data_IF_438317974786
#
_entry.id   IF_438317974786
#
_cell.length_a   1.000
_cell.length_b   1.000
_cell.length_c   1.000
_cell.angle_alpha   90.00
_cell.angle_beta   90.00
_cell.angle_gamma   90.00
#
_symmetry.space_group_name_H-M   'P 1'
#
loop_
_entity.id
_entity.type
_entity.pdbx_description
1 polymer ?
#
# COMPACT_ATOMS: atom_id res chain seq x y z
N UNK A 1 -12.72 43.14 -4.99
CA UNK A 1 -13.44 42.66 -3.95
C UNK A 1 -12.28 41.01 -4.27
N UNK A 2 -11.72 41.12 -2.89
CA UNK A 2 -11.24 40.12 -2.60
C UNK A 2 -12.10 38.76 -2.48
N UNK A 3 -11.35 37.68 -4.06
CA UNK A 3 -12.00 36.88 -4.10
C UNK A 3 -11.59 35.53 -2.69
N UNK A 4 -12.61 35.47 -1.53
CA UNK A 4 -12.02 34.71 -0.58
C UNK A 4 -11.76 33.02 -1.20
N UNK A 5 -10.43 32.97 -0.97
CA UNK A 5 -10.09 30.76 -1.56
C UNK A 5 -11.71 30.36 -0.54
N UNK A 6 -12.29 29.10 -1.08
CA UNK A 6 -13.61 28.27 -0.51
C UNK A 6 -12.90 26.85 0.66
N UNK A 7 -13.32 26.40 1.50
CA UNK A 7 -12.32 26.18 2.56
C UNK A 7 -13.08 24.60 1.82
N UNK A 8 -12.00 23.83 2.34
CA UNK A 8 -11.63 22.44 1.70
C UNK A 8 -13.07 21.54 2.84
N UNK A 9 -13.92 20.93 1.98
CA UNK A 9 -14.75 19.87 2.76
C UNK A 9 -14.27 18.72 3.21
N UNK A 10 -13.38 18.58 3.38
CA UNK A 10 -12.52 17.25 4.00
C UNK A 10 -11.30 17.82 5.16
N UNK A 11 -10.22 18.91 5.30
CA UNK A 11 -9.80 19.17 5.98
C UNK A 11 -9.82 20.84 6.36
N UNK A 12 -10.59 21.31 6.09
CA UNK A 12 -11.14 22.77 6.30
C UNK A 12 -10.54 24.16 6.32
N UNK A 13 -9.13 23.71 5.52
CA UNK A 13 -8.17 24.25 4.87
C UNK A 13 -8.65 25.30 3.67
N UNK A 14 -8.22 26.72 3.40
CA UNK A 14 -8.35 27.15 2.00
C UNK A 14 -7.99 26.31 0.80
N UNK A 15 -8.74 26.49 -0.28
CA UNK A 15 -8.33 25.34 -1.55
C UNK A 15 -8.12 27.20 -2.55
N UNK A 16 -6.80 26.69 -3.02
CA UNK A 16 -6.12 28.07 -3.40
C UNK A 16 -6.09 27.34 -4.65
N UNK A 17 -6.42 28.90 -5.56
CA UNK A 17 -6.44 28.87 -7.12
C UNK A 17 -5.79 27.81 -7.77
N UNK A 18 -4.35 28.07 -7.73
CA UNK A 18 -3.44 27.09 -8.17
C UNK A 18 -2.95 25.53 -7.74
N UNK A 19 -4.24 24.92 -6.56
CA UNK A 19 -4.09 23.81 -5.98
C UNK A 19 -5.14 22.76 -7.02
N UNK A 20 -4.87 21.95 -7.04
CA UNK A 20 -5.81 20.94 -8.05
C UNK A 20 -6.71 20.34 -6.83
N UNK A 21 -8.06 20.69 -6.96
CA UNK A 21 -8.72 20.46 -6.00
C UNK A 21 -10.32 19.70 -7.08
N UNK A 22 -11.36 19.50 -6.87
CA UNK A 22 -12.46 18.67 -6.90
C UNK A 22 -13.63 19.32 -6.59
N UNK A 23 -14.32 19.91 -7.25
CA UNK A 23 -15.89 20.48 -6.98
C UNK A 23 -16.82 19.01 -6.57
N UNK A 24 -17.25 19.24 -5.66
CA UNK A 24 -18.75 18.19 -5.03
C UNK A 24 -19.69 18.71 -5.96
N UNK A 25 -20.60 18.35 -6.60
CA UNK A 25 -21.65 18.56 -7.49
C UNK A 25 -23.09 18.95 -6.47
N UNK A 26 -23.32 18.28 -5.72
CA UNK A 26 -24.15 18.01 -4.60
C UNK A 26 -24.15 18.86 -3.65
N UNK A 27 -23.03 19.47 -3.22
CA UNK A 27 -23.04 20.55 -2.09
C UNK A 27 -22.37 21.80 -2.37
N UNK A 28 -21.83 21.35 -3.40
CA UNK A 28 -21.31 22.92 -4.25
C UNK A 28 -19.42 23.00 -3.80
N UNK A 29 -19.36 22.49 -2.87
CA UNK A 29 -17.87 22.60 -1.57
C UNK A 29 -16.83 22.13 -2.86
N UNK A 30 -15.78 22.74 -2.14
CA UNK A 30 -14.22 22.27 -2.82
C UNK A 30 -13.74 21.18 -2.21
N UNK A 31 -13.01 20.57 -2.64
CA UNK A 31 -12.08 19.26 -1.82
C UNK A 31 -10.85 19.52 -2.27
N UNK A 32 -9.76 19.47 -1.34
CA UNK A 32 -8.08 19.49 -2.31
C UNK A 32 -8.00 17.76 -2.95
N UNK A 33 -7.37 17.51 -4.02
CA UNK A 33 -7.50 16.25 -4.85
C UNK A 33 -6.80 15.05 -3.57
N UNK A 34 -6.12 15.83 -3.05
CA UNK A 34 -5.51 14.61 -1.52
C UNK A 34 -6.65 14.33 -0.73
N UNK A 35 -6.64 15.17 -0.25
CA UNK A 35 -8.04 14.95 0.71
C UNK A 35 -8.71 13.38 0.57
N UNK A 36 -8.57 12.55 1.31
CA UNK A 36 -9.79 11.58 1.29
C UNK A 36 -9.48 10.54 0.19
N UNK A 37 -8.98 10.74 -0.79
CA UNK A 37 -8.63 10.14 -2.13
C UNK A 37 -8.04 9.12 -2.15
N UNK A 38 -7.26 8.58 -0.85
CA UNK A 38 -6.01 8.06 -0.74
C UNK A 38 -5.12 7.36 -1.90
N UNK A 39 -5.17 8.73 -2.54
CA UNK A 39 -3.83 9.21 -2.91
C UNK A 39 -2.55 9.90 -2.25
N UNK A 40 -1.62 8.54 -1.90
CA UNK A 40 -0.45 8.61 -1.25
C UNK A 40 0.03 9.96 -1.20
N UNK A 41 -0.14 10.46 0.32
CA UNK A 41 0.30 12.07 0.49
C UNK A 41 1.79 11.84 0.73
N UNK A 42 2.52 10.61 0.59
CA UNK A 42 3.81 10.59 0.98
C UNK A 42 4.55 9.37 -0.42
N UNK A 43 5.27 9.91 -0.56
CA UNK A 43 5.90 8.92 -1.99
C UNK A 43 6.74 7.61 -1.17
N UNK A 44 6.52 8.08 -0.05
CA UNK A 44 7.72 7.35 1.12
C UNK A 44 6.65 6.29 1.52
N UNK A 45 6.99 4.74 1.55
CA UNK A 45 6.78 3.63 2.42
C UNK A 45 7.65 3.91 4.15
N UNK A 46 8.11 4.48 4.29
CA UNK A 46 8.64 5.24 5.44
C UNK A 46 7.57 5.24 6.64
N UNK A 47 8.19 4.13 7.80
CA UNK A 47 7.14 4.03 9.13
C UNK A 47 5.94 3.50 8.85
N UNK A 48 5.90 3.14 7.32
CA UNK A 48 4.85 1.85 6.83
C UNK A 48 4.80 0.53 7.33
N UNK A 49 4.31 -0.66 7.69
CA UNK A 49 4.17 -2.12 8.04
C UNK A 49 4.50 -1.97 6.34
N UNK A 50 5.72 -3.02 6.48
CA UNK A 50 6.03 -3.94 5.00
C UNK A 50 4.73 -4.84 4.68
N UNK A 51 3.77 -4.16 3.64
CA UNK A 51 3.13 -5.11 3.00
C UNK A 51 3.58 -5.25 1.76
N UNK A 52 3.97 -6.10 1.60
CA UNK A 52 4.30 -7.22 0.28
C UNK A 52 3.49 -7.79 -0.67
N UNK A 53 2.52 -7.37 -0.17
CA UNK A 53 1.11 -7.82 -1.32
C UNK A 53 -0.20 -7.79 -0.39
N UNK A 54 -1.11 -7.24 -0.36
CA UNK A 54 -2.59 -6.89 -0.18
C UNK A 54 -2.92 -8.19 -0.81
N UNK A 55 -3.93 -9.03 -0.33
CA UNK A 55 -4.10 -10.21 -0.41
C UNK A 55 -4.96 -9.84 -1.80
N UNK A 56 -5.78 -8.72 -2.09
CA UNK A 56 -6.55 -8.28 -3.53
C UNK A 56 -5.63 -8.33 -4.48
N UNK A 57 -4.24 -7.62 -4.35
CA UNK A 57 -2.95 -7.45 -5.42
C UNK A 57 -2.37 -8.90 -5.33
N UNK A 58 -2.44 -9.46 -5.08
CA UNK A 58 -2.02 -11.36 -5.22
C UNK A 58 -2.89 -11.96 -5.63
N UNK A 59 -4.23 -11.78 -5.31
CA UNK A 59 -5.08 -12.30 -6.03
C UNK A 59 -5.23 -11.72 -7.61
N UNK A 60 -5.14 -10.36 -7.79
CA UNK A 60 -5.71 -9.84 -8.73
C UNK A 60 -3.97 -10.01 -10.20
N UNK A 61 -2.88 -9.80 -9.09
CA UNK A 61 -1.78 -10.32 -10.34
C UNK A 61 -2.26 -11.91 -10.74
N UNK A 62 -2.61 -12.92 -10.00
CA UNK A 62 -2.74 -14.44 -10.19
C UNK A 62 -3.78 -14.34 -11.21
N UNK A 63 -4.94 -13.79 -11.13
CA UNK A 63 -5.74 -13.58 -12.39
C UNK A 63 -5.15 -12.95 -13.90
N UNK A 64 -4.59 -11.84 -13.41
CA UNK A 64 -3.60 -11.43 -14.25
C UNK A 64 -3.14 -12.17 -14.97
N UNK A 65 -1.84 -13.17 -14.33
CA UNK A 65 -0.83 -13.97 -14.97
C UNK A 65 -1.97 -15.74 -15.66
N UNK A 66 -3.09 -15.67 -15.41
CA UNK A 66 -3.61 -16.91 -16.05
C UNK A 66 -4.10 -16.43 -17.14
N UNK A 67 -4.77 -14.81 -17.18
CA UNK A 67 -5.39 -14.02 -18.87
C UNK A 67 -4.20 -13.85 -19.47
N UNK A 68 -2.73 -14.27 -19.15
CA UNK A 68 -1.92 -13.82 -19.84
C UNK A 68 -1.68 -12.42 -20.25
N UNK A 69 -1.87 -11.43 -19.01
CA UNK A 69 -2.12 -9.82 -19.59
C UNK A 69 -2.70 -9.30 -20.51
N UNK A 70 -3.35 -10.07 -21.12
CA UNK A 70 -4.47 -9.98 -22.04
C UNK A 70 -6.31 -9.93 -21.93
N UNK A 71 -7.30 -9.97 -22.54
CA UNK A 71 -8.39 -9.39 -22.58
C UNK A 71 -9.22 -10.72 -22.59
N UNK A 72 -9.28 -11.25 -21.21
CA UNK A 72 -9.96 -12.67 -21.07
C UNK A 72 -11.41 -12.63 -21.94
N UNK A 73 -12.22 -13.25 -22.49
CA UNK A 73 -13.47 -13.68 -22.72
C UNK A 73 -14.25 -13.62 -21.23
N UNK A 74 -15.24 -13.13 -21.15
CA UNK A 74 -15.97 -12.77 -19.68
C UNK A 74 -16.57 -14.53 -19.25
N UNK A 75 -17.39 -15.36 -20.08
CA UNK A 75 -17.14 -16.45 -19.75
C UNK A 75 -15.89 -17.20 -19.19
N UNK A 76 -15.17 -17.36 -19.73
CA UNK A 76 -13.65 -17.73 -19.17
C UNK A 76 -13.55 -17.42 -17.55
N UNK A 77 -13.03 -16.02 -17.76
CA UNK A 77 -13.36 -15.26 -16.28
C UNK A 77 -14.62 -15.51 -15.25
N UNK A 78 -15.59 -16.07 -15.56
CA UNK A 78 -16.30 -16.74 -14.91
C UNK A 78 -15.92 -18.07 -14.26
N UNK A 79 -15.53 -18.91 -15.21
CA UNK A 79 -14.85 -19.71 -14.52
C UNK A 79 -13.99 -20.38 -13.75
N UNK A 80 -13.08 -19.40 -13.67
CA UNK A 80 -11.79 -18.97 -13.49
C UNK A 80 -12.27 -18.34 -11.52
N UNK A 81 -12.82 -17.48 -11.91
CA UNK A 81 -13.04 -16.53 -10.62
C UNK A 81 -14.29 -17.74 -9.56
N UNK A 82 -14.66 -18.79 -10.11
CA UNK A 82 -15.55 -19.70 -9.57
C UNK A 82 -14.40 -21.05 -8.96
N UNK A 83 -13.51 -21.13 -9.66
CA UNK A 83 -12.69 -21.87 -9.01
C UNK A 83 -11.94 -21.04 -8.00
N UNK A 84 -11.52 -19.93 -8.20
CA UNK A 84 -10.65 -19.41 -6.89
C UNK A 84 -11.40 -19.18 -5.96
N UNK A 85 -13.10 -18.69 -6.11
CA UNK A 85 -14.17 -18.71 -5.12
C UNK A 85 -13.69 -20.05 -3.93
N UNK A 86 -13.58 -21.07 -4.28
CA UNK A 86 -13.84 -22.42 -4.02
C UNK A 86 -12.33 -22.62 -3.11
N UNK A 87 -11.16 -22.05 -3.45
CA UNK A 87 -9.79 -21.88 -3.08
C UNK A 87 -10.00 -21.07 -1.95
N UNK A 88 -10.71 -20.25 -2.20
CA UNK A 88 -10.58 -18.39 -1.09
C UNK A 88 -11.37 -19.63 0.49
N UNK A 89 -12.42 -20.21 0.09
CA UNK A 89 -13.55 -20.78 1.42
C UNK A 89 -12.30 -21.65 2.15
N UNK A 90 -11.12 -22.76 1.54
CA UNK A 90 -10.63 -23.68 1.87
C UNK A 90 -9.37 -22.67 2.83
N UNK A 91 -8.89 -21.38 1.82
CA UNK A 91 -7.92 -20.47 2.44
C UNK A 91 -8.63 -20.31 3.62
N UNK A 92 -9.62 -19.32 3.92
CA UNK A 92 -10.22 -18.42 4.86
C UNK A 92 -10.29 -19.82 6.06
N UNK A 93 -10.49 -20.79 5.88
CA UNK A 93 -10.67 -22.02 7.07
C UNK A 93 -9.59 -22.38 7.42
N UNK A 94 -8.38 -22.06 6.41
CA UNK A 94 -6.56 -22.59 6.94
C UNK A 94 -6.12 -20.86 7.35
N UNK A 95 -6.48 -20.51 7.55
CA UNK A 95 -6.01 -18.60 8.15
C UNK A 95 -5.63 -18.89 9.27
N UNK A 96 -6.17 -19.97 10.20
CA UNK A 96 -5.20 -20.24 11.34
C UNK A 96 -4.11 -20.79 11.08
N UNK A 97 -3.19 -20.93 10.19
CA UNK A 97 -2.47 -21.16 9.86
C UNK A 97 -1.33 -20.05 9.54
N UNK A 98 -2.06 -19.08 8.83
CA UNK A 98 -1.39 -18.28 8.53
C UNK A 98 -0.40 -17.03 9.56
N UNK A 99 -0.52 -17.65 10.84
CA UNK A 99 -0.13 -17.28 11.87
C UNK A 99 1.46 -17.38 12.12
N UNK A 100 1.72 -18.95 11.27
CA UNK A 100 2.97 -19.62 11.34
C UNK A 100 4.09 -18.62 10.25
N UNK A 101 3.51 -18.46 9.12
CA UNK A 101 3.98 -17.90 7.80
C UNK A 101 4.27 -16.59 7.99
N UNK A 102 3.74 -15.89 8.81
CA UNK A 102 4.39 -14.22 9.53
C UNK A 102 5.49 -13.90 9.84
N UNK A 103 6.03 -15.14 10.40
CA UNK A 103 7.34 -14.86 11.19
C UNK A 103 8.40 -14.39 10.66
N UNK A 104 8.73 -14.72 9.47
CA UNK A 104 10.38 -14.50 8.71
C UNK A 104 9.56 -12.87 8.51
N UNK A 105 8.49 -11.93 8.41
CA UNK A 105 8.05 -10.90 7.96
C UNK A 105 8.03 -9.96 9.36
N UNK A 106 7.49 -10.76 10.14
CA UNK A 106 7.62 -10.33 11.28
C UNK A 106 9.27 -9.87 12.00
N UNK A 107 10.11 -10.97 11.22
CA UNK A 107 11.17 -10.27 11.97
C UNK A 107 11.82 -9.50 10.89
N UNK A 108 11.34 -9.37 9.90
CA UNK A 108 11.93 -8.48 8.76
C UNK A 108 11.59 -7.32 8.84
N UNK A 109 9.93 -7.15 9.61
CA UNK A 109 9.51 -5.54 9.91
C UNK A 109 10.17 -5.23 11.72
N UNK A 110 10.45 -5.90 12.14
CA UNK A 110 10.72 -5.69 13.19
C UNK A 110 12.55 -4.79 12.90
N UNK A 111 13.34 -5.46 12.21
CA UNK A 111 14.52 -5.19 11.90
C UNK A 111 14.42 -3.45 11.30
N UNK A 112 13.40 -3.33 9.98
CA UNK A 112 13.35 -2.57 9.70
C UNK A 112 12.77 -1.21 10.58
N UNK A 113 11.86 -1.28 11.66
CA UNK A 113 10.83 -0.88 12.54
C UNK A 113 12.49 -0.33 13.55
N UNK A 114 13.30 -1.29 14.08
CA UNK A 114 14.05 -0.52 14.40
C UNK A 114 15.53 0.19 13.84
N UNK A 115 15.86 -0.11 12.56
CA UNK A 115 16.79 0.75 11.67
C UNK A 115 15.88 2.18 11.86
N UNK A 116 14.65 1.99 11.31
CA UNK A 116 13.71 3.57 11.94
C UNK A 116 13.79 4.44 12.82
N UNK A 117 14.00 3.72 14.19
CA UNK A 117 13.57 4.44 15.21
C UNK A 117 15.28 4.94 16.00
N UNK A 118 16.52 4.45 15.03
CA UNK A 118 17.79 4.40 15.65
C UNK A 118 18.13 5.72 14.75
N UNK A 119 17.56 6.11 13.67
CA UNK A 119 17.64 7.15 12.40
C UNK A 119 16.73 8.47 13.00
N UNK A 120 15.71 8.23 13.34
CA UNK A 120 14.47 9.08 13.92
C UNK A 120 15.53 9.74 15.10
N UNK A 121 16.09 9.33 16.46
CA UNK A 121 17.20 9.39 17.04
C UNK A 121 18.27 10.11 17.00
N UNK A 122 18.80 10.00 15.60
CA UNK A 122 19.93 10.59 15.40
C UNK A 122 21.21 10.05 15.49
N UNK A 123 20.79 8.71 15.72
CA UNK A 123 22.43 7.88 16.91
C UNK A 123 22.93 7.18 14.93
N UNK A 124 21.81 6.95 13.95
CA UNK A 124 22.45 6.98 12.16
C UNK A 124 22.23 7.93 11.11
N UNK A 125 23.30 8.18 10.55
CA UNK A 125 23.60 8.91 9.46
C UNK A 125 22.82 8.22 8.47
N UNK A 126 21.77 8.77 7.72
CA UNK A 126 21.48 8.43 6.30
C UNK A 126 21.85 7.27 5.37
N UNK A 127 22.86 7.84 5.27
CA UNK A 127 23.68 6.32 4.39
C UNK A 127 24.16 5.15 5.17
N UNK A 128 24.29 5.26 6.65
CA UNK A 128 24.50 4.17 7.61
C UNK A 128 22.53 3.42 7.20
N UNK A 129 21.54 4.13 7.55
CA UNK A 129 20.43 3.77 7.56
C UNK A 129 19.93 3.08 6.37
N UNK A 130 20.37 3.68 5.01
CA UNK A 130 19.91 2.78 3.96
C UNK A 130 21.16 1.77 3.15
N UNK A 131 22.49 1.66 3.81
CA UNK A 131 22.87 0.10 3.97
C UNK A 131 22.24 -0.84 4.85
N UNK A 132 22.00 -0.70 5.75
CA UNK A 132 21.11 -1.49 6.81
C UNK A 132 19.75 -1.97 6.14
N UNK A 133 19.01 -0.95 5.73
CA UNK A 133 17.95 -1.33 5.13
C UNK A 133 18.09 -2.34 3.61
N UNK A 134 18.97 -1.29 3.19
CA UNK A 134 19.46 -2.88 1.57
C UNK A 134 19.86 -4.08 2.24
N UNK A 135 20.23 -4.35 3.20
CA UNK A 135 21.10 -5.47 3.44
C UNK A 135 19.90 -6.44 4.31
N UNK A 136 18.87 -5.77 4.52
CA UNK A 136 17.45 -6.61 5.20
C UNK A 136 16.67 -7.04 4.24
N UNK A 137 16.58 -6.64 2.65
CA UNK A 137 16.06 -7.33 1.76
C UNK A 137 16.95 -8.26 0.54
N UNK A 138 18.45 -8.24 1.40
CA UNK A 138 19.10 -8.93 0.42
C UNK A 138 18.83 -10.86 1.10
N UNK A 139 18.94 -11.65 0.03
CA UNK A 139 18.62 -13.00 0.70
C UNK A 139 20.15 -13.26 1.68
N UNK A 140 20.08 -13.79 2.94
CA UNK A 140 21.40 -14.05 3.89
C UNK A 140 21.99 -15.06 2.62
N UNK A 141 23.32 -15.24 2.27
CA UNK A 141 24.26 -15.80 1.81
C UNK A 141 24.88 -16.71 2.42
N UNK A 142 24.09 -17.77 2.90
CA UNK A 142 24.30 -18.79 3.93
C UNK A 142 25.59 -19.03 3.62
N UNK A 143 26.79 -18.26 4.03
CA UNK A 143 28.40 -18.85 3.85
C UNK A 143 28.20 -19.85 4.57
N UNK A 144 28.34 -21.21 4.07
CA UNK A 144 28.78 -22.62 4.32
C UNK A 144 30.71 -22.09 4.97
#
# INVERSE_FOLDING_TARGET
MAEVNPPCISCGREVRPKQHAVSCDACEGWQHRLCNTGMVQDWSVFRRTVRTNNDVEGWHNRLNTMARHGGVPFYKLVLQLRQEAEVVDVAVRSADLERESNRVYTALEKRIQKAWDEYMEGAWTTSHFLRAISSCYSPSVNTE
#
